data_IF_093009738142
#
_entry.id   IF_093009738142
#
_cell.length_a   1.000
_cell.length_b   1.000
_cell.length_c   1.000
_cell.angle_alpha   90.00
_cell.angle_beta   90.00
_cell.angle_gamma   90.00
#
_symmetry.space_group_name_H-M   'P 1'
#
loop_
_entity.id
_entity.type
_entity.pdbx_description
1 polymer ?
#
# COMPACT_ATOMS: atom_id res chain seq x y z
N UNK A 1 6.44 25.59 -17.20
CA UNK A 1 7.64 24.73 -17.08
C UNK A 1 7.42 23.41 -17.27
N UNK A 2 8.28 23.02 -18.07
CA UNK A 2 8.54 21.73 -18.51
C UNK A 2 9.20 20.98 -17.39
N UNK A 3 9.13 20.35 -16.65
CA UNK A 3 9.60 19.15 -15.51
C UNK A 3 10.47 18.52 -16.38
N UNK A 4 11.85 19.14 -16.17
CA UNK A 4 13.14 18.74 -16.70
C UNK A 4 14.13 17.65 -15.66
N UNK A 5 13.53 17.79 -14.59
CA UNK A 5 14.35 16.74 -13.32
C UNK A 5 13.42 16.09 -12.60
N UNK A 6 14.22 14.59 -12.76
CA UNK A 6 13.52 13.68 -12.38
C UNK A 6 14.43 13.22 -10.94
N UNK A 7 13.69 12.80 -9.64
CA UNK A 7 14.41 12.41 -8.67
C UNK A 7 13.96 10.95 -8.07
N UNK A 8 15.01 9.62 -8.02
CA UNK A 8 14.39 8.60 -7.63
C UNK A 8 14.72 8.41 -6.44
N UNK A 9 13.84 8.04 -5.56
CA UNK A 9 14.50 7.60 -3.93
C UNK A 9 13.60 6.30 -3.64
N UNK A 10 14.52 5.76 -3.00
CA UNK A 10 14.59 4.21 -2.48
C UNK A 10 13.78 4.25 -1.12
N UNK A 11 12.91 2.71 -0.95
CA UNK A 11 12.39 2.65 0.15
C UNK A 11 13.22 3.06 1.41
N UNK A 12 14.58 3.00 1.99
CA UNK A 12 15.35 3.40 2.42
C UNK A 12 15.47 4.12 2.94
N UNK A 13 15.94 5.44 2.36
CA UNK A 13 15.50 6.83 2.14
C UNK A 13 14.33 7.12 2.98
N UNK A 14 12.98 6.79 2.07
CA UNK A 14 11.94 7.17 2.48
C UNK A 14 11.45 6.47 4.25
N UNK A 15 12.14 5.25 4.73
CA UNK A 15 11.98 5.45 6.08
C UNK A 15 13.12 5.64 6.91
N UNK A 16 14.26 6.51 6.36
CA UNK A 16 14.60 7.41 6.94
C UNK A 16 14.29 9.12 7.27
N UNK A 17 13.88 9.32 6.15
CA UNK A 17 12.88 10.55 5.89
C UNK A 17 11.80 10.25 7.10
N UNK A 18 10.95 9.83 7.56
CA UNK A 18 9.85 9.67 8.22
C UNK A 18 10.49 9.13 9.79
N UNK A 19 11.33 8.37 9.92
CA UNK A 19 11.87 8.62 11.29
C UNK A 19 12.75 9.69 11.81
N UNK A 20 13.42 10.26 10.94
CA UNK A 20 14.07 11.69 11.22
C UNK A 20 12.64 13.02 11.35
N UNK A 21 11.35 12.90 10.99
CA UNK A 21 10.40 13.64 10.66
C UNK A 21 9.44 13.08 11.99
N UNK A 22 9.55 12.00 12.16
CA UNK A 22 8.70 11.51 13.45
C UNK A 22 9.77 12.60 15.27
N UNK A 23 10.95 11.79 14.74
CA UNK A 23 11.74 11.90 16.18
C UNK A 23 12.05 14.11 15.56
N UNK A 24 12.03 14.45 14.87
CA UNK A 24 12.37 15.96 14.62
C UNK A 24 10.60 16.96 15.25
N UNK A 25 9.82 16.50 14.82
CA UNK A 25 8.43 17.15 15.15
C UNK A 25 7.97 16.30 16.23
N UNK A 26 8.78 15.34 17.35
CA UNK A 26 8.21 14.71 18.37
C UNK A 26 6.84 14.10 17.99
N UNK A 27 6.46 13.59 16.91
CA UNK A 27 4.91 13.58 16.60
C UNK A 27 4.08 12.68 17.41
N UNK A 28 4.96 11.54 17.80
CA UNK A 28 4.22 10.40 19.40
C UNK A 28 3.97 11.52 20.44
N UNK A 29 4.28 12.58 20.62
CA UNK A 29 4.06 13.14 21.83
C UNK A 29 3.16 14.51 21.52
N UNK A 30 3.81 15.43 20.54
CA UNK A 30 2.80 17.07 20.33
C UNK A 30 1.29 16.51 19.58
N UNK A 31 1.45 15.69 18.54
CA UNK A 31 0.50 15.37 17.57
C UNK A 31 -0.42 14.38 18.28
N UNK A 32 0.42 13.07 18.92
CA UNK A 32 -0.69 11.83 19.00
C UNK A 32 -1.26 11.50 18.35
N UNK A 33 -1.33 11.01 17.09
CA UNK A 33 -2.12 10.70 16.41
C UNK A 33 -3.09 9.04 16.62
N UNK A 34 -4.42 9.17 16.34
CA UNK A 34 -5.37 7.95 16.52
C UNK A 34 -5.87 7.13 15.30
N UNK A 35 -5.42 8.14 14.59
CA UNK A 35 -6.09 8.05 13.30
C UNK A 35 -5.41 7.72 12.03
N UNK A 36 -4.92 7.26 11.66
CA UNK A 36 -4.43 7.73 9.96
C UNK A 36 -5.13 7.51 8.75
N UNK A 37 -5.46 8.15 8.16
CA UNK A 37 -6.16 8.69 6.63
C UNK A 37 -4.76 8.31 5.52
N UNK A 38 -4.84 6.92 4.88
CA UNK A 38 -3.73 7.08 3.25
C UNK A 38 -5.09 8.50 2.48
N UNK A 39 -4.30 9.32 2.16
CA UNK A 39 -4.73 9.98 1.14
C UNK A 39 -4.73 9.56 -0.51
N UNK A 40 -5.26 8.28 -0.46
CA UNK A 40 -4.97 7.47 -1.82
C UNK A 40 -4.17 6.38 -1.61
N UNK A 41 -4.09 5.57 -2.66
CA UNK A 41 -3.42 4.38 -2.82
C UNK A 41 -1.99 4.51 -2.49
N UNK A 42 -0.79 5.33 -3.34
CA UNK A 42 0.40 5.73 -2.62
C UNK A 42 0.49 6.12 -1.16
N UNK A 43 0.17 6.76 -0.79
CA UNK A 43 -0.42 7.41 0.29
C UNK A 43 0.04 6.38 1.43
N UNK A 44 -0.82 5.41 1.03
CA UNK A 44 -1.15 4.13 2.15
C UNK A 44 0.17 3.22 2.61
N UNK A 45 1.89 3.60 1.65
CA UNK A 45 3.02 2.96 1.85
C UNK A 45 3.72 3.98 2.78
N UNK A 46 2.92 4.61 2.72
CA UNK A 46 3.78 5.99 3.51
C UNK A 46 3.20 6.06 4.96
N UNK A 47 1.68 5.78 5.14
CA UNK A 47 1.10 5.45 6.26
C UNK A 47 1.61 4.44 7.05
N UNK A 48 1.91 3.39 6.10
CA UNK A 48 2.22 1.87 7.10
C UNK A 48 4.01 1.85 7.31
N UNK A 49 4.55 2.82 6.78
CA UNK A 49 6.05 3.33 7.51
C UNK A 49 6.12 4.03 8.52
N UNK A 50 5.28 4.77 8.11
CA UNK A 50 4.85 6.13 9.86
C UNK A 50 4.13 5.14 10.73
N UNK A 51 3.16 4.21 10.53
CA UNK A 51 2.73 3.22 11.73
C UNK A 51 3.87 2.43 12.37
N UNK A 52 4.72 1.31 11.51
CA UNK A 52 5.39 1.21 12.12
C UNK A 52 6.35 1.88 12.69
N UNK A 53 7.04 2.88 12.78
CA UNK A 53 8.23 3.91 13.17
C UNK A 53 7.33 4.31 14.25
N UNK A 54 5.94 4.67 14.41
CA UNK A 54 5.21 5.16 15.30
C UNK A 54 5.48 3.60 16.58
N UNK A 55 4.94 2.79 16.13
CA UNK A 55 4.53 1.40 17.11
C UNK A 55 5.94 1.45 17.68
N UNK A 56 6.71 1.39 17.29
CA UNK A 56 8.28 1.18 17.74
C UNK A 56 8.34 2.30 19.21
N UNK A 57 7.83 3.32 18.90
CA UNK A 57 7.88 4.81 19.60
C UNK A 57 6.87 4.11 20.95
N UNK A 58 5.34 4.10 20.64
CA UNK A 58 4.29 4.09 21.48
C UNK A 58 3.75 2.87 21.95
N UNK A 59 4.29 1.63 21.38
CA UNK A 59 4.21 0.39 21.80
C UNK A 59 2.72 -0.27 21.41
N UNK A 60 1.52 0.39 20.63
CA UNK A 60 0.53 0.14 20.06
C UNK A 60 0.13 0.88 18.96
N UNK A 61 -0.87 -0.10 17.50
CA UNK A 61 -0.40 0.16 15.94
C UNK A 61 -1.66 0.80 16.42
N UNK A 62 -1.24 2.05 15.22
CA UNK A 62 -2.53 3.20 15.10
C UNK A 62 -3.76 2.47 13.90
N UNK A 63 -4.65 2.80 13.91
CA UNK A 63 -5.48 2.30 12.57
C UNK A 63 -5.17 2.97 11.76
N UNK A 64 -5.40 2.35 10.52
CA UNK A 64 -4.91 3.33 8.66
C UNK A 64 -6.51 3.07 7.93
N UNK A 65 -7.27 4.59 7.96
CA UNK A 65 -8.45 4.37 7.37
C UNK A 65 -7.85 4.91 5.88
N UNK A 66 -8.12 3.92 4.70
CA UNK A 66 -8.27 4.16 3.23
C UNK A 66 -9.28 4.93 3.11
N UNK A 67 -8.82 6.11 1.54
CA UNK A 67 -9.60 6.60 0.40
C UNK A 67 -9.52 6.31 -0.67
N UNK A 68 -9.91 5.65 -1.43
CA UNK A 68 -9.60 6.01 -2.86
C UNK A 68 -10.49 7.27 -3.37
N UNK A 69 -10.02 8.59 -3.41
CA UNK A 69 -10.80 9.52 -4.09
C UNK A 69 -9.70 8.94 -5.70
N UNK A 70 -10.79 8.58 -6.94
CA UNK A 70 -10.61 8.41 -8.20
C UNK A 70 -10.76 10.29 -8.68
N UNK A 71 -9.53 11.05 -8.24
CA UNK A 71 -9.18 12.14 -8.32
C UNK A 71 -9.27 12.82 -10.02
N UNK A 72 -9.13 11.65 -10.78
CA UNK A 72 -9.08 11.91 -12.21
C UNK A 72 -9.91 11.36 -13.47
N UNK A 73 -11.11 10.85 -12.44
CA UNK A 73 -12.31 11.00 -13.24
C UNK A 73 -13.53 11.63 -13.12
N UNK A 74 -13.50 12.47 -14.58
CA UNK A 74 -14.66 14.12 -14.16
C UNK A 74 -16.09 13.18 -13.86
N UNK A 75 -16.41 11.35 -14.33
CA UNK A 75 -17.89 11.54 -14.32
C UNK A 75 -18.12 10.36 -12.87
N UNK A 76 -16.52 10.54 -11.60
CA UNK A 76 -16.62 9.39 -10.85
C UNK A 76 -17.30 10.55 -9.86
N UNK A 77 -18.49 10.83 -9.41
CA UNK A 77 -18.61 11.57 -8.27
C UNK A 77 -19.04 10.39 -7.60
N UNK A 78 -18.00 10.75 -6.24
CA UNK A 78 -18.11 9.33 -5.24
C UNK A 78 -18.90 9.74 -4.03
N UNK A 79 -19.27 10.81 -3.57
CA UNK A 79 -20.06 11.13 -2.48
C UNK A 79 -21.24 10.30 -2.60
N UNK A 80 -21.28 9.23 -1.63
CA UNK A 80 -22.93 9.12 -1.64
C UNK A 80 -23.30 9.51 -0.22
N UNK A 81 -23.89 10.55 -0.07
CA UNK A 81 -24.73 11.29 1.34
C UNK A 81 -24.72 10.13 2.20
N UNK A 82 -25.50 9.45 1.98
CA UNK A 82 -25.80 8.25 3.28
C UNK A 82 -24.48 7.00 3.68
N UNK A 83 -23.30 7.31 3.33
CA UNK A 83 -22.81 6.32 3.76
C UNK A 83 -21.45 6.71 3.36
N UNK A 84 -21.14 8.11 4.34
CA UNK A 84 -19.54 8.53 3.92
C UNK A 84 -18.19 7.88 3.27
N UNK A 85 -17.36 8.26 3.01
CA UNK A 85 -15.89 7.70 2.55
C UNK A 85 -16.01 6.58 3.70
N UNK A 86 -15.78 6.56 5.38
CA UNK A 86 -15.42 6.34 6.01
C UNK A 86 -16.53 5.80 6.91
N UNK A 87 -17.99 5.01 6.16
CA UNK A 87 -18.90 4.92 6.81
C UNK A 87 -18.97 5.02 8.45
N UNK A 88 -19.59 4.52 9.19
CA UNK A 88 -19.51 4.42 10.44
C UNK A 88 -18.13 4.99 11.55
N UNK A 89 -17.43 5.23 10.84
CA UNK A 89 -16.09 5.57 11.74
C UNK A 89 -16.21 6.37 12.36
N UNK A 90 -16.28 6.81 14.06
CA UNK A 90 -16.88 8.11 14.48
C UNK A 90 -15.13 8.98 14.40
N UNK A 91 -14.99 10.27 14.43
CA UNK A 91 -13.73 10.98 14.52
C UNK A 91 -13.86 12.00 15.57
N UNK A 92 -14.77 11.83 16.26
CA UNK A 92 -15.21 12.68 17.61
C UNK A 92 -13.93 12.21 18.49
N UNK A 93 -13.09 13.50 18.85
CA UNK A 93 -11.91 13.09 20.34
C UNK A 93 -11.17 12.42 19.70
N UNK A 94 -10.83 12.21 18.12
CA UNK A 94 -9.71 11.48 17.74
C UNK A 94 -8.87 12.36 17.43
N UNK A 95 -7.23 12.25 17.38
CA UNK A 95 -6.69 12.71 16.41
C UNK A 95 -5.89 12.23 14.68
N UNK A 96 -6.64 13.19 13.91
CA UNK A 96 -7.10 12.24 12.77
C UNK A 96 -5.56 13.02 11.90
N UNK A 97 -4.75 12.23 11.42
CA UNK A 97 -3.88 12.16 10.49
C UNK A 97 -3.70 11.86 9.15
N UNK A 98 -4.42 12.94 8.81
CA UNK A 98 -4.09 12.91 6.78
C UNK A 98 -2.70 12.94 6.19
N UNK A 99 -2.38 11.36 5.84
CA UNK A 99 -0.85 11.02 4.75
C UNK A 99 -1.15 11.26 3.92
N UNK A 100 0.42 11.62 2.82
CA UNK A 100 0.07 11.56 1.21
C UNK A 100 2.02 11.50 0.88
N UNK A 101 2.07 11.02 0.01
CA UNK A 101 3.60 11.35 -0.31
C UNK A 101 4.10 12.37 -0.96
N UNK A 102 3.00 13.63 -1.51
CA UNK A 102 3.07 14.81 -1.54
C UNK A 102 2.27 15.57 -1.28
N UNK A 103 3.02 16.76 -1.01
CA UNK A 103 2.19 18.04 -1.03
C UNK A 103 2.40 19.04 -2.68
N UNK A 104 2.22 18.54 -3.52
CA UNK A 104 2.37 19.07 -4.72
C UNK A 104 1.40 20.90 -4.90
N UNK A 105 0.34 20.69 -5.52
CA UNK A 105 -0.50 21.61 -5.29
C UNK A 105 -1.24 21.65 -4.49
N UNK A 106 -1.18 21.38 -3.22
CA UNK A 106 -2.12 21.20 -2.28
C UNK A 106 -3.75 21.09 -2.59
N UNK A 107 -4.23 20.71 -3.59
CA UNK A 107 -5.27 20.76 -4.01
C UNK A 107 -5.58 19.12 -3.37
N UNK A 108 -5.67 17.92 -3.32
CA UNK A 108 -5.80 16.33 -2.80
C UNK A 108 -5.83 17.17 -1.53
N UNK A 109 -4.78 17.64 -0.73
CA UNK A 109 -4.75 17.97 0.92
C UNK A 109 -6.18 18.66 0.77
N UNK A 110 -6.22 19.28 0.40
CA UNK A 110 -7.26 20.40 0.75
C UNK A 110 -8.75 19.72 0.29
N UNK A 111 -8.90 19.08 -0.87
CA UNK A 111 -10.03 17.99 -1.11
C UNK A 111 -10.39 16.96 0.24
N UNK A 112 -9.49 16.03 0.86
CA UNK A 112 -9.61 15.15 1.57
C UNK A 112 -10.09 15.76 3.31
N UNK A 113 -8.71 17.12 3.61
CA UNK A 113 -9.94 18.20 4.74
C UNK A 113 -11.32 18.60 4.66
N UNK A 114 -11.53 18.83 2.93
CA UNK A 114 -13.16 19.28 3.23
C UNK A 114 -14.21 18.03 3.41
N UNK A 115 -13.46 16.66 3.03
CA UNK A 115 -14.60 15.52 3.49
C UNK A 115 -14.20 15.45 4.96
N UNK A 116 -13.42 15.22 5.58
CA UNK A 116 -13.20 15.11 6.65
C UNK A 116 -14.33 15.96 7.51
N UNK A 117 -13.74 17.35 6.96
CA UNK A 117 -14.98 18.33 8.00
C UNK A 117 -16.26 18.17 7.72
N UNK A 118 -16.71 17.69 6.05
CA UNK A 118 -18.08 17.26 6.30
C UNK A 118 -18.69 15.43 6.64
N UNK A 119 -17.61 14.90 7.11
CA UNK A 119 -18.49 13.41 7.47
C UNK A 119 -17.97 14.10 9.40
N UNK A 120 -17.64 15.13 9.49
CA UNK A 120 -17.57 15.23 11.18
C UNK A 120 -18.89 15.94 10.88
N UNK A 121 -19.18 16.99 10.36
CA UNK A 121 -20.33 17.83 10.50
C UNK A 121 -21.65 16.64 10.49
N UNK A 122 -21.59 15.96 9.48
CA UNK A 122 -22.58 14.87 9.92
C UNK A 122 -22.92 13.94 10.86
N UNK A 123 -21.59 13.45 11.32
CA UNK A 123 -21.63 12.75 12.73
C UNK A 123 -22.38 13.86 13.86
N UNK A 124 -21.55 15.20 13.68
CA UNK A 124 -22.10 15.91 14.82
C UNK A 124 -23.83 16.27 14.92
N UNK A 125 -24.33 16.58 13.55
CA UNK A 125 -25.70 16.25 13.49
C UNK A 125 -26.56 15.15 14.02
N UNK A 126 -26.09 14.38 14.37
CA UNK A 126 -26.82 13.15 15.04
C UNK A 126 -26.48 12.40 15.80
N UNK A 127 -25.15 13.14 16.49
CA UNK A 127 -24.92 12.82 18.21
C UNK A 127 -25.68 13.72 19.13
N UNK A 128 -25.98 13.20 19.89
CA UNK A 128 -26.33 14.51 21.35
C UNK A 128 -25.14 15.11 21.16
N UNK A 129 -25.53 17.04 21.25
CA UNK A 129 -24.54 18.16 21.07
C UNK A 129 -23.47 17.89 22.28
N UNK A 130 -23.96 17.59 23.34
CA UNK A 130 -23.34 17.26 24.65
C UNK A 130 -21.70 16.25 24.90
N UNK A 131 -22.13 15.29 23.50
CA UNK A 131 -21.33 14.34 23.95
C UNK A 131 -19.80 14.27 22.68
N UNK A 132 -20.28 15.49 21.47
CA UNK A 132 -19.15 15.68 20.74
C UNK A 132 -17.94 16.24 21.15
N UNK A 133 -16.71 15.57 21.14
CA UNK A 133 -15.57 16.28 20.81
C UNK A 133 -14.59 16.44 19.87
N UNK A 134 -14.83 17.83 19.33
CA UNK A 134 -14.20 18.18 18.12
C UNK A 134 -12.48 17.56 17.85
N UNK A 135 -12.66 16.69 16.49
CA UNK A 135 -11.47 16.01 16.21
C UNK A 135 -10.32 17.28 15.75
N UNK A 136 -9.15 17.06 16.26
CA UNK A 136 -8.00 17.43 16.07
C UNK A 136 -6.99 16.94 14.78
N UNK A 137 -7.22 17.24 13.19
CA UNK A 137 -6.66 16.96 12.26
C UNK A 137 -5.29 17.99 12.05
N UNK A 138 -4.86 16.92 11.24
CA UNK A 138 -3.27 17.34 10.88
C UNK A 138 -2.77 16.58 9.29
N UNK A 139 -1.57 16.83 9.10
CA UNK A 139 -1.36 16.58 8.02
C UNK A 139 0.33 15.93 7.49
N UNK A 140 0.52 14.99 7.36
CA UNK A 140 1.75 14.42 7.19
C UNK A 140 1.88 14.32 5.62
N UNK A 141 3.25 14.89 5.45
CA UNK A 141 3.64 14.53 3.52
C UNK A 141 4.96 14.06 4.06
N UNK A 142 4.88 13.19 2.91
CA UNK A 142 6.92 12.71 2.73
C UNK A 142 7.81 14.03 2.01
N UNK A 143 6.95 14.73 0.42
CA UNK A 143 7.96 16.07 0.66
C UNK A 143 6.74 16.88 0.25
N UNK A 144 7.04 17.97 0.56
CA UNK A 144 6.39 19.40 0.38
C UNK A 144 7.06 20.12 -1.23
N UNK A 145 6.31 20.15 -1.67
CA UNK A 145 7.35 20.47 -3.05
C UNK A 145 7.11 22.32 -2.93
N UNK A 146 8.09 23.33 -3.15
CA UNK A 146 8.24 24.82 -3.11
C UNK A 146 7.95 24.99 -4.22
N UNK A 147 6.26 25.24 -4.47
CA UNK A 147 6.17 25.77 -5.97
C UNK A 147 4.31 26.67 -5.23
N UNK A 148 3.88 27.47 -5.98
CA UNK A 148 2.77 28.19 -5.85
C UNK A 148 1.79 26.71 -5.43
N UNK A 149 0.57 27.24 -4.52
CA UNK A 149 -0.24 25.79 -4.44
C UNK A 149 -1.32 26.59 -4.90
N UNK A 150 -2.10 25.39 -5.21
CA UNK A 150 -3.22 26.19 -6.13
C UNK A 150 -4.40 26.22 -4.97
N UNK A 151 -4.17 25.67 -3.66
CA UNK A 151 -5.11 25.49 -3.15
C UNK A 151 -4.86 25.91 -1.08
N UNK A 152 -5.68 26.70 -0.19
CA UNK A 152 -4.99 26.61 1.07
C UNK A 152 -5.58 25.45 1.74
N UNK A 153 -4.91 25.47 2.89
CA UNK A 153 -5.40 24.43 4.23
C UNK A 153 -5.33 24.98 5.26
N UNK A 154 -6.66 24.91 6.52
CA UNK A 154 -6.81 25.34 7.14
C UNK A 154 -6.03 26.01 8.34
N UNK A 155 -5.83 27.12 8.68
CA UNK A 155 -4.73 28.09 8.96
C UNK A 155 -4.00 27.01 10.46
N UNK A 156 -4.64 26.80 11.54
CA UNK A 156 -4.78 25.83 12.16
C UNK A 156 -3.96 24.11 11.74
N UNK A 157 -4.04 23.89 10.50
CA UNK A 157 -3.54 23.01 10.00
C UNK A 157 -1.92 22.88 10.04
N UNK A 158 -2.13 24.65 9.04
CA UNK A 158 -0.62 24.94 8.65
C UNK A 158 0.54 25.37 10.30
N UNK A 159 -0.31 25.91 11.04
CA UNK A 159 0.16 26.50 12.53
C UNK A 159 0.14 25.26 13.06
N UNK A 160 1.07 24.31 13.09
CA UNK A 160 1.41 23.31 13.91
C UNK A 160 1.22 21.92 13.52
N UNK A 161 0.18 21.56 13.00
CA UNK A 161 -0.18 20.47 12.18
C UNK A 161 -0.05 19.71 11.16
N UNK A 162 1.08 20.36 10.35
CA UNK A 162 1.37 20.23 9.24
C UNK A 162 2.82 19.97 9.15
N UNK A 163 3.09 18.73 8.68
CA UNK A 163 4.73 17.92 9.05
C UNK A 163 5.16 17.43 7.61
N UNK A 164 6.12 18.29 7.00
CA UNK A 164 6.32 17.67 6.08
C UNK A 164 7.79 16.75 6.17
N UNK A 165 8.50 15.55 5.72
CA UNK A 165 9.82 14.82 6.29
C UNK A 165 10.53 15.29 5.50
N UNK A 166 10.44 16.25 4.00
CA UNK A 166 11.79 17.29 3.15
C UNK A 166 10.40 18.41 2.17
N UNK A 167 11.54 19.46 2.81
CA UNK A 167 10.89 20.61 1.97
C UNK A 167 11.63 20.29 0.50
N UNK A 168 11.37 20.06 -0.58
CA UNK A 168 11.88 20.15 -1.93
C UNK A 168 11.56 21.01 -3.05
N UNK A 169 12.53 21.18 -3.95
CA UNK A 169 12.20 21.44 -5.36
C UNK A 169 11.10 21.10 -6.24
N UNK A 170 10.56 22.00 -7.42
CA UNK A 170 9.57 21.41 -7.98
C UNK A 170 9.63 20.55 -9.04
N UNK A 171 10.18 19.16 -8.66
CA UNK A 171 10.84 18.02 -9.14
C UNK A 171 10.12 16.52 -9.56
N UNK A 172 9.72 16.01 -10.67
CA UNK A 172 9.13 14.72 -10.36
C UNK A 172 9.91 13.92 -9.70
N UNK A 173 9.33 12.60 -8.88
CA UNK A 173 9.71 12.39 -7.99
C UNK A 173 9.63 10.72 -8.16
N UNK A 174 9.96 9.92 -8.66
CA UNK A 174 9.84 8.54 -8.66
C UNK A 174 10.03 7.50 -6.85
N UNK A 175 8.62 7.47 -6.69
CA UNK A 175 8.90 6.86 -5.60
C UNK A 175 8.95 5.35 -5.96
N UNK A 176 9.49 4.01 -5.14
CA UNK A 176 9.59 2.87 -5.35
C UNK A 176 8.13 2.33 -4.99
N UNK A 177 7.14 2.47 -4.17
CA UNK A 177 5.83 2.30 -4.51
C UNK A 177 4.90 2.90 -5.59
N UNK A 178 5.18 3.91 -6.35
CA UNK A 178 4.40 4.20 -7.36
C UNK A 178 4.56 3.40 -8.72
N UNK A 179 3.97 2.99 -9.77
CA UNK A 179 4.24 2.76 -10.36
C UNK A 179 4.33 3.53 -11.46
N UNK A 180 5.23 3.67 -12.39
CA UNK A 180 5.58 4.54 -13.72
C UNK A 180 4.42 5.13 -13.75
N UNK A 181 4.02 6.25 -13.76
CA UNK A 181 2.91 7.08 -14.54
C UNK A 181 3.37 7.34 -15.88
N UNK A 182 4.79 8.01 -15.90
CA UNK A 182 5.58 8.44 -17.17
C UNK A 182 6.55 7.65 -17.95
N UNK A 183 6.53 7.77 -19.21
CA UNK A 183 7.70 7.21 -19.95
C UNK A 183 9.20 7.63 -19.71
N UNK A 184 9.91 7.02 -18.97
CA UNK A 184 11.12 7.35 -19.09
C UNK A 184 11.82 7.40 -20.05
N UNK A 185 12.76 8.38 -20.56
CA UNK A 185 13.70 8.33 -21.41
C UNK A 185 14.53 7.73 -20.77
N UNK A 186 15.49 6.86 -21.21
CA UNK A 186 16.48 5.52 -20.93
C UNK A 186 17.26 7.33 -20.19
N UNK A 187 17.51 7.08 -19.48
CA UNK A 187 19.34 8.21 -18.11
C UNK A 187 19.40 6.86 -17.25
N UNK A 188 20.37 6.17 -17.98
CA UNK A 188 21.74 5.47 -16.96
C UNK A 188 22.04 6.34 -16.49
N UNK A 189 22.37 6.20 -15.07
CA UNK A 189 22.55 6.71 -14.20
C UNK A 189 24.10 6.97 -14.23
N UNK A 190 24.43 8.51 -14.21
CA UNK A 190 25.45 9.03 -14.77
C UNK A 190 26.41 8.61 -13.13
N UNK A 191 27.81 7.66 -14.03
CA UNK A 191 28.88 7.32 -13.43
C UNK A 191 29.49 8.00 -12.42
N UNK A 192 28.56 8.51 -11.29
CA UNK A 192 29.71 9.45 -10.49
C UNK A 192 28.89 9.15 -9.07
N UNK A 193 29.52 8.12 -8.48
CA UNK A 193 29.99 8.32 -6.72
C UNK A 193 29.04 7.40 -5.71
N UNK A 194 28.66 6.35 -6.39
CA UNK A 194 28.50 5.54 -4.95
C UNK A 194 29.03 4.52 -5.42
N UNK A 195 30.71 3.96 -4.50
CA UNK A 195 31.29 2.84 -5.04
C UNK A 195 31.14 2.16 -3.40
N UNK A 196 30.45 1.02 -3.65
CA UNK A 196 30.92 0.01 -2.65
C UNK A 196 32.13 0.25 -1.85
N UNK A 197 32.25 1.10 -1.01
CA UNK A 197 33.43 0.96 -0.26
C UNK A 197 33.96 -0.48 0.33
N UNK A 198 34.49 -1.47 0.01
CA UNK A 198 35.17 -2.14 0.39
C UNK A 198 36.33 -2.03 1.82
N UNK A 199 35.71 -2.30 2.66
CA UNK A 199 36.55 -1.71 4.16
C UNK A 199 37.24 -2.73 4.42
N UNK A 200 38.53 -3.42 4.43
CA UNK A 200 39.10 -4.84 4.95
C UNK A 200 39.97 -3.84 6.52
N UNK A 201 39.28 -3.65 7.62
CA UNK A 201 40.67 -3.21 8.55
C UNK A 201 40.29 -4.35 9.60
N UNK A 202 41.91 -4.41 9.69
CA UNK A 202 42.52 -5.43 10.73
C UNK A 202 42.34 -5.01 12.03
N UNK A 203 41.81 -5.71 12.81
CA UNK A 203 41.70 -5.70 14.66
C UNK A 203 43.33 -5.02 15.46
N UNK A 204 42.27 -4.65 15.74
CA UNK A 204 42.93 -3.74 17.95
C UNK A 204 42.09 -3.07 18.07
N UNK A 205 41.55 -3.14 19.63
CA UNK A 205 41.98 -3.01 20.89
C UNK A 205 41.62 -3.54 21.99
N UNK A 206 41.68 -4.31 22.95
CA UNK A 206 41.50 -5.09 24.17
C UNK A 206 40.92 -3.37 24.48
N UNK A 207 39.79 -3.56 25.33
CA UNK A 207 39.21 -3.27 26.54
C UNK A 207 37.53 -3.46 27.23
N UNK A 208 37.64 -3.92 28.15
CA UNK A 208 36.77 -3.97 29.62
C UNK A 208 35.57 -4.01 29.56
N UNK A 209 34.67 -5.00 29.95
CA UNK A 209 33.06 -5.55 30.24
C UNK A 209 32.97 -4.18 31.46
N UNK A 210 31.36 -3.68 31.49
CA UNK A 210 30.65 -3.26 32.32
C UNK A 210 29.79 -3.95 32.15
N UNK A 211 28.64 -4.75 33.25
CA UNK A 211 27.83 -5.41 33.01
C UNK A 211 26.32 -4.67 33.54
N UNK A 212 25.58 -4.57 32.04
CA UNK A 212 23.95 -4.38 32.36
C UNK A 212 22.93 -5.78 32.12
N UNK A 213 22.17 -5.55 32.95
CA UNK A 213 21.40 -7.01 32.89
C UNK A 213 20.24 -7.01 31.89
N UNK A 214 20.81 -8.44 31.19
CA UNK A 214 19.76 -8.67 30.14
C UNK A 214 18.28 -8.88 30.68
N UNK A 215 17.43 -8.22 30.08
CA UNK A 215 16.39 -8.72 29.73
C UNK A 215 16.26 -9.35 28.34
N UNK A 216 15.98 -10.62 28.40
CA UNK A 216 15.99 -12.01 27.17
C UNK A 216 14.95 -11.07 26.45
N UNK A 217 14.97 -10.68 25.60
CA UNK A 217 14.02 -10.21 24.47
C UNK A 217 14.68 -11.59 23.62
N UNK A 218 13.88 -12.56 23.21
CA UNK A 218 14.06 -13.73 22.47
C UNK A 218 14.93 -12.62 21.28
N UNK A 219 16.16 -13.12 20.95
CA UNK A 219 16.69 -13.06 20.24
C UNK A 219 15.88 -13.72 18.84
N UNK A 220 15.90 -12.75 17.60
CA UNK A 220 15.34 -13.63 16.41
C UNK A 220 16.27 -14.13 15.64
N UNK A 221 15.85 -15.83 15.26
CA UNK A 221 16.90 -16.48 15.14
C UNK A 221 18.05 -15.74 13.67
N UNK A 222 19.11 -16.42 14.09
CA UNK A 222 20.62 -15.30 12.77
C UNK A 222 20.21 -15.39 11.24
N UNK A 223 20.38 -14.25 11.10
CA UNK A 223 19.40 -13.67 9.61
C UNK A 223 20.28 -14.52 8.04
N UNK A 224 20.97 -15.94 8.36
CA UNK A 224 21.30 -16.55 7.13
C UNK A 224 20.37 -16.90 6.11
N UNK A 225 19.05 -16.43 5.82
CA UNK A 225 18.43 -17.56 4.85
C UNK A 225 17.53 -16.42 4.35
N UNK A 226 17.34 -15.10 4.81
CA UNK A 226 16.77 -14.03 4.13
C UNK A 226 16.93 -13.62 2.86
N UNK A 227 16.07 -13.88 1.85
CA UNK A 227 16.50 -13.24 0.53
C UNK A 227 15.94 -11.78 0.00
N UNK A 228 16.62 -10.81 -0.07
CA UNK A 228 15.84 -9.27 0.07
C UNK A 228 15.96 -9.00 -1.57
N UNK A 229 14.59 -8.58 -1.96
CA UNK A 229 14.96 -8.17 -3.28
C UNK A 229 14.54 -6.73 -3.64
N UNK A 230 15.26 -5.97 -4.51
CA UNK A 230 15.11 -4.64 -5.08
C UNK A 230 14.13 -4.59 -6.11
N UNK A 231 13.26 -3.62 -6.13
CA UNK A 231 11.99 -3.02 -6.51
C UNK A 231 11.99 -3.56 -8.17
N UNK A 232 12.80 -3.27 -8.92
CA UNK A 232 13.75 -3.56 -10.04
C UNK A 232 13.51 -5.25 -10.60
N UNK A 233 13.60 -5.92 -9.40
CA UNK A 233 13.81 -7.78 -9.23
C UNK A 233 12.51 -7.92 -9.46
N UNK A 234 11.55 -7.39 -8.74
CA UNK A 234 10.19 -7.73 -8.83
C UNK A 234 9.16 -7.19 -10.20
N UNK A 235 9.71 -6.44 -10.51
CA UNK A 235 9.55 -5.66 -11.97
C UNK A 235 9.36 -6.79 -12.98
N UNK A 236 10.54 -6.74 -12.82
CA UNK A 236 11.49 -8.13 -14.08
C UNK A 236 10.67 -9.24 -13.99
N UNK A 237 10.75 -10.21 -13.00
CA UNK A 237 9.73 -11.22 -12.89
C UNK A 237 8.44 -11.11 -12.86
N UNK A 238 7.64 -10.06 -12.42
CA UNK A 238 6.08 -10.06 -13.69
C UNK A 238 6.46 -9.78 -14.61
N UNK A 239 6.86 -8.50 -15.39
CA UNK A 239 6.69 -8.67 -16.51
C UNK A 239 6.95 -9.56 -17.48
N UNK A 240 8.12 -10.53 -16.96
CA UNK A 240 8.36 -12.00 -17.63
C UNK A 240 7.41 -12.88 -17.86
N UNK A 241 6.59 -13.02 -16.13
CA UNK A 241 5.75 -13.56 -16.01
C UNK A 241 4.68 -13.52 -16.59
N UNK A 242 3.94 -11.74 -16.64
CA UNK A 242 2.67 -11.77 -17.95
C UNK A 242 2.96 -11.92 -19.26
N UNK A 243 3.93 -12.12 -19.82
CA UNK A 243 4.18 -12.12 -21.21
C UNK A 243 4.33 -13.92 -21.68
N UNK A 244 5.41 -14.59 -21.09
CA UNK A 244 5.30 -16.07 -20.85
C UNK A 244 3.94 -16.89 -20.99
N UNK A 245 3.10 -16.60 -19.48
CA UNK A 245 1.61 -16.80 -19.37
C UNK A 245 0.99 -16.75 -19.92
N UNK A 246 1.02 -15.65 -21.04
CA UNK A 246 0.04 -14.39 -21.75
C UNK A 246 -1.26 -14.14 -20.97
N UNK A 247 -1.42 -13.97 -19.85
CA UNK A 247 -2.01 -13.42 -18.52
C UNK A 247 -3.00 -12.68 -19.17
N UNK A 248 -2.67 -11.82 -19.80
CA UNK A 248 -3.71 -10.36 -20.91
C UNK A 248 -4.63 -11.42 -21.76
N UNK A 249 -3.88 -11.93 -22.22
CA UNK A 249 -4.40 -12.97 -23.83
C UNK A 249 -5.63 -14.19 -23.30
N UNK A 250 -4.84 -14.71 -22.70
CA UNK A 250 -5.68 -15.88 -21.71
C UNK A 250 -6.67 -15.93 -20.68
N UNK A 251 -6.50 -14.53 -20.12
CA UNK A 251 -7.61 -14.74 -18.98
C UNK A 251 -8.04 -13.12 -18.38
N UNK A 252 -7.61 -11.90 -19.72
CA UNK A 252 -8.51 -10.95 -19.86
C UNK A 252 -9.21 -9.98 -18.37
N UNK A 253 -8.06 -10.18 -17.36
CA UNK A 253 -8.79 -9.63 -16.25
C UNK A 253 -9.46 -8.20 -16.32
N UNK A 254 -10.77 -8.31 -15.64
CA UNK A 254 -11.26 -6.87 -15.61
C UNK A 254 -11.19 -5.95 -14.33
N UNK A 255 -10.71 -6.86 -13.32
CA UNK A 255 -9.91 -6.11 -11.76
C UNK A 255 -8.74 -7.03 -11.34
N UNK A 256 -7.67 -6.34 -11.00
CA UNK A 256 -7.01 -6.91 -9.83
C UNK A 256 -7.58 -6.91 -8.14
N UNK A 257 -7.30 -7.71 -7.55
CA UNK A 257 -7.74 -8.19 -6.38
C UNK A 257 -6.30 -8.10 -5.35
N UNK A 258 -5.83 -7.48 -4.83
CA UNK A 258 -4.86 -7.48 -3.62
C UNK A 258 -5.06 -8.23 -2.65
N UNK A 259 -4.90 -9.58 -2.62
CA UNK A 259 -5.17 -10.74 -1.25
C UNK A 259 -4.73 -10.22 -0.25
N UNK A 260 -3.98 -9.13 -0.09
CA UNK A 260 -3.29 -8.55 1.45
C UNK A 260 -2.57 -7.14 0.60
N UNK A 261 -2.41 -6.31 1.63
CA UNK A 261 -1.68 -4.93 1.18
C UNK A 261 -0.42 -5.18 0.52
N UNK A 262 0.64 -5.85 1.32
CA UNK A 262 1.64 -5.89 0.30
C UNK A 262 1.79 -6.53 -1.17
N UNK A 263 0.91 -6.92 -1.34
CA UNK A 263 0.46 -7.50 -2.70
C UNK A 263 -0.34 -6.44 -3.81
N UNK A 264 -0.14 -5.29 -3.33
CA UNK A 264 -0.81 -4.00 -3.76
C UNK A 264 0.57 -3.65 -4.77
N UNK A 265 1.58 -3.63 -4.23
CA UNK A 265 2.61 -3.06 -5.25
C UNK A 265 2.40 -4.31 -6.60
N UNK A 266 2.57 -5.63 -6.12
CA UNK A 266 2.98 -6.49 -7.29
C UNK A 266 1.11 -6.42 -8.41
N UNK A 267 0.48 -5.70 -7.78
CA UNK A 267 -1.15 -5.76 -8.94
C UNK A 267 -0.94 -4.24 -9.23
N UNK A 268 -0.45 -3.55 -8.82
CA UNK A 268 0.04 -2.16 -9.58
C UNK A 268 1.33 -2.14 -10.82
N UNK A 269 2.07 -2.95 -10.51
CA UNK A 269 2.83 -3.21 -11.54
C UNK A 269 2.19 -4.44 -12.69
N UNK A 270 0.74 -4.92 -12.73
CA UNK A 270 0.80 -5.84 -13.07
C UNK A 270 -0.30 -5.01 -14.52
N UNK A 271 -0.89 -4.01 -13.54
CA UNK A 271 -1.88 -2.28 -14.00
C UNK A 271 -1.38 -2.05 -15.07
N UNK A 272 0.10 -1.28 -14.58
CA UNK A 272 0.72 -0.71 -15.16
C UNK A 272 1.59 -1.14 -16.60
N UNK A 273 2.12 -2.67 -16.21
CA UNK A 273 2.19 -3.43 -17.76
C UNK A 273 0.75 -3.24 -18.72
N UNK A 274 -0.31 -3.92 -18.74
CA UNK A 274 -0.92 -3.53 -19.79
C UNK A 274 -1.31 -1.85 -20.02
N UNK A 275 -1.44 -1.19 -19.21
CA UNK A 275 -1.41 0.38 -19.51
C UNK A 275 -0.42 0.71 -20.86
N UNK A 276 1.10 -0.11 -20.60
CA UNK A 276 2.18 0.13 -20.67
C UNK A 276 2.57 -0.62 -22.29
N UNK A 277 1.88 -1.33 -22.61
CA UNK A 277 2.06 -2.64 -23.65
C UNK A 277 1.88 -2.01 -24.75
N UNK A 278 2.31 -2.51 -25.82
CA UNK A 278 2.35 -2.30 -27.20
C UNK A 278 1.50 -3.60 -27.69
N UNK A 279 0.01 -2.90 -28.41
CA UNK A 279 -0.80 -3.68 -29.31
C UNK A 279 -0.52 -4.23 -30.41
N UNK A 280 -0.61 -5.42 -30.93
CA UNK A 280 -0.43 -6.07 -31.71
C UNK A 280 -1.83 -5.67 -33.05
N UNK A 281 -1.45 -5.54 -33.93
CA UNK A 281 -2.51 -5.10 -35.30
C UNK A 281 -3.58 -6.16 -35.25
N UNK A 282 -4.14 -5.53 -34.72
CA UNK A 282 -6.17 -5.88 -34.63
C UNK A 282 -6.53 -6.19 -33.09
N UNK A 283 -5.63 -6.17 -31.90
CA UNK A 283 -5.74 -6.09 -30.93
C UNK A 283 -6.56 -4.71 -30.10
N UNK A 284 -7.52 -5.19 -29.21
CA UNK A 284 -8.17 -3.88 -28.48
C UNK A 284 -7.44 -3.76 -27.13
N UNK A 285 -6.83 -2.73 -26.68
CA UNK A 285 -6.54 -2.47 -25.55
C UNK A 285 -7.91 -2.79 -24.46
N UNK A 286 -7.54 -3.85 -23.23
CA UNK A 286 -8.59 -3.60 -21.98
C UNK A 286 -9.27 -2.19 -21.37
N UNK A 287 -10.29 -2.64 -21.00
CA UNK A 287 -10.70 -1.20 -20.52
C UNK A 287 -10.15 -1.10 -18.96
N UNK A 288 -10.23 0.00 -18.45
CA UNK A 288 -8.66 0.46 -17.16
C UNK A 288 -9.58 -0.99 -16.33
N UNK A 289 -8.05 -1.42 -16.05
CA UNK A 289 -8.09 -2.39 -14.69
C UNK A 289 -8.33 -1.63 -13.79
N UNK A 290 -9.54 -2.10 -12.65
CA UNK A 290 -9.54 -1.52 -11.37
C UNK A 290 -8.58 -2.74 -9.94
N UNK A 291 -7.39 -1.51 -9.62
CA UNK A 291 -7.20 -2.86 -8.90
C UNK A 291 -7.99 -1.93 -7.40
N UNK A 292 -7.92 -3.30 -6.54
CA UNK A 292 -8.83 -3.14 -5.28
C UNK A 292 -8.19 -3.61 -4.45
N UNK A 293 -8.41 -3.23 -2.99
CA UNK A 293 -7.33 -3.77 -2.19
C UNK A 293 -8.27 -4.58 -0.97
N UNK A 294 -8.30 -5.34 -0.13
CA UNK A 294 -8.97 -6.14 0.93
C UNK A 294 -8.40 -5.64 2.40
N UNK A 295 -9.28 -5.40 3.22
CA UNK A 295 -9.03 -5.56 4.45
C UNK A 295 -9.07 -6.55 5.01
N UNK A 296 -8.35 -7.14 5.01
CA UNK A 296 -8.14 -8.88 5.50
C UNK A 296 -7.37 -8.80 7.09
N UNK A 297 -7.46 -8.13 8.22
CA UNK A 297 -6.88 -8.33 9.26
C UNK A 297 -6.32 -9.62 9.68
N UNK A 298 -5.70 -10.15 9.10
CA UNK A 298 -5.24 -12.07 9.31
C UNK A 298 -4.19 -11.63 10.02
N UNK A 299 -3.22 -10.72 10.49
CA UNK A 299 -1.86 -10.69 11.26
C UNK A 299 -2.55 -10.67 12.52
N UNK A 300 -3.48 -10.59 13.68
CA UNK A 300 -3.86 -10.18 14.64
C UNK A 300 -4.95 -11.57 14.77
N UNK A 301 -3.94 -12.66 15.60
CA UNK A 301 -4.83 -13.91 15.86
C UNK A 301 -5.62 -13.68 17.41
N UNK A 302 -5.70 -12.40 17.57
CA UNK A 302 -6.47 -11.90 18.48
C UNK A 302 -8.08 -11.12 18.01
N UNK A 303 -7.42 -10.79 16.96
CA UNK A 303 -9.04 -10.35 16.22
C UNK A 303 -9.22 -11.07 15.23
N UNK A 304 -11.02 -10.68 15.76
CA UNK A 304 -12.26 -11.68 15.14
C UNK A 304 -12.02 -11.73 13.83
N UNK A 305 -12.38 -13.52 13.05
CA UNK A 305 -12.38 -13.64 11.94
C UNK A 305 -13.48 -13.57 10.99
N UNK A 306 -14.52 -12.48 11.77
CA UNK A 306 -15.69 -12.48 11.38
C UNK A 306 -16.15 -10.78 10.93
N UNK A 307 -15.13 -10.14 10.93
CA UNK A 307 -15.63 -8.73 10.53
C UNK A 307 -16.07 -8.85 8.92
N UNK A 308 -16.89 -8.22 8.32
CA UNK A 308 -17.27 -8.68 7.42
C UNK A 308 -16.36 -7.23 6.00
N UNK A 309 -16.95 -7.97 4.89
CA UNK A 309 -15.72 -7.47 4.17
C UNK A 309 -16.14 -5.96 3.39
N UNK A 310 -15.30 -5.17 3.66
CA UNK A 310 -15.62 -3.50 3.72
C UNK A 310 -14.22 -3.20 2.89
N UNK A 311 -14.15 -3.29 1.73
CA UNK A 311 -13.63 -2.89 0.98
C UNK A 311 -14.26 -1.48 -0.30
N UNK A 312 -13.28 -0.83 -1.08
CA UNK A 312 -13.85 0.26 -2.07
C UNK A 312 -15.00 -0.34 -2.79
N UNK A 313 -14.82 -1.47 -2.91
CA UNK A 313 -15.68 -2.11 -4.22
C UNK A 313 -17.56 -2.70 -3.60
N UNK A 314 -17.98 -2.12 -2.37
CA UNK A 314 -19.27 -2.47 -1.41
C UNK A 314 -20.04 -1.68 -3.49
N UNK A 315 -19.99 -1.16 -3.73
CA UNK A 315 -21.06 -0.75 -4.70
C UNK A 315 -20.45 -0.83 -5.89
N UNK A 316 -19.82 -1.90 -6.37
CA UNK A 316 -19.24 -2.29 -7.97
C UNK A 316 -20.60 -3.65 -7.77
N UNK A 317 -20.85 -3.70 -9.07
CA UNK A 317 -21.47 -4.75 -9.59
C UNK A 317 -20.12 -6.14 -10.20
N UNK A 318 -20.51 -7.27 -9.44
CA UNK A 318 -19.45 -8.55 -9.47
C UNK A 318 -19.97 -9.34 -10.64
N UNK A 319 -20.73 -8.69 -11.16
CA UNK A 319 -21.36 -9.73 -12.96
C UNK A 319 -20.31 -9.26 -13.75
N UNK A 320 -20.26 -10.73 -14.31
CA UNK A 320 -19.18 -10.44 -15.88
C UNK A 320 -18.09 -10.31 -15.39
N UNK A 321 -17.36 -9.89 -14.18
CA UNK A 321 -16.35 -9.62 -14.33
C UNK A 321 -15.19 -10.41 -14.13
N UNK A 322 -14.30 -10.60 -13.96
CA UNK A 322 -12.35 -11.56 -14.87
C UNK A 322 -11.94 -10.99 -13.04
N UNK A 323 -11.61 -11.75 -11.98
CA UNK A 323 -10.97 -11.07 -10.99
C UNK A 323 -9.23 -11.88 -10.99
N UNK A 324 -8.78 -11.28 -11.41
CA UNK A 324 -7.50 -11.78 -10.70
C UNK A 324 -6.88 -11.65 -9.29
N UNK A 325 -6.43 -12.33 -8.63
CA UNK A 325 -6.31 -12.38 -6.90
C UNK A 325 -4.92 -12.13 -7.27
N UNK A 326 -4.26 -11.27 -6.92
CA UNK A 326 -2.72 -10.70 -6.86
C UNK A 326 -1.83 -11.28 -5.12
N UNK A 327 -1.25 -12.07 -5.46
CA UNK A 327 -0.13 -12.44 -3.98
C UNK A 327 1.14 -12.19 -4.08
N UNK A 328 1.45 -11.73 -3.02
CA UNK A 328 3.01 -11.87 -3.15
C UNK A 328 3.65 -13.00 -3.25
N UNK A 329 3.20 -13.56 -2.18
CA UNK A 329 4.06 -14.87 -1.49
C UNK A 329 2.89 -16.63 -1.43
N UNK A 330 2.53 -17.49 -1.81
CA UNK A 330 2.09 -18.58 -1.35
C UNK A 330 2.88 -19.74 -1.00
N UNK A 331 2.67 -19.64 0.59
CA UNK A 331 3.21 -20.74 1.79
C UNK A 331 2.64 -22.16 1.42
N UNK A 332 1.06 -21.76 2.46
CA UNK A 332 0.37 -22.89 2.28
C UNK A 332 -1.04 -21.94 1.87
N UNK A 333 -1.68 -22.38 0.92
CA UNK A 333 -2.90 -21.67 0.06
C UNK A 333 -4.31 -21.64 0.95
N UNK A 334 -3.88 -21.29 2.16
CA UNK A 334 -5.20 -21.20 3.17
C UNK A 334 -5.55 -19.83 2.88
N UNK A 335 -4.27 -18.95 2.96
CA UNK A 335 -5.06 -17.61 2.81
C UNK A 335 -5.77 -17.62 1.31
N UNK A 336 -5.52 -17.80 0.21
CA UNK A 336 -5.93 -17.85 -1.08
C UNK A 336 -7.40 -18.33 -0.82
N UNK A 337 -7.79 -19.75 -0.41
CA UNK A 337 -8.57 -20.49 0.16
C UNK A 337 -9.99 -19.09 0.96
N UNK A 338 -9.59 -18.68 1.77
CA UNK A 338 -10.68 -18.16 2.58
C UNK A 338 -10.77 -16.94 1.84
N UNK A 339 -10.05 -16.22 0.81
CA UNK A 339 -10.51 -14.94 0.43
C UNK A 339 -11.07 -15.36 -0.79
N UNK A 340 -11.06 -16.69 -1.83
CA UNK A 340 -12.20 -17.30 -2.41
C UNK A 340 -13.40 -17.65 -2.34
N UNK A 341 -13.09 -18.16 -1.02
CA UNK A 341 -14.62 -18.55 -0.28
C UNK A 341 -15.47 -17.03 0.33
N UNK A 342 -14.61 -16.63 0.87
CA UNK A 342 -15.04 -14.67 1.18
C UNK A 342 -15.48 -14.39 -0.24
N UNK A 343 -14.81 -14.04 -1.48
CA UNK A 343 -15.23 -13.52 -2.67
C UNK A 343 -16.74 -14.04 -3.23
N UNK A 344 -16.36 -15.58 -2.90
CA UNK A 344 -18.10 -16.29 -3.55
C UNK A 344 -19.00 -16.05 -3.02
N UNK A 345 -19.58 -15.92 -1.49
CA UNK A 345 -19.94 -15.77 -0.59
C UNK A 345 -20.75 -14.40 -1.31
N UNK A 346 -19.80 -13.13 -1.18
CA UNK A 346 -20.18 -11.95 -2.07
C UNK A 346 -20.92 -11.98 -3.59
N UNK A 347 -19.96 -12.74 -4.12
CA UNK A 347 -20.85 -13.14 -5.77
C UNK A 347 -22.39 -13.62 -5.23
N UNK A 348 -22.48 -14.57 -4.49
CA UNK A 348 -23.69 -15.43 -3.79
C UNK A 348 -24.69 -14.86 -3.38
N UNK A 349 -24.41 -13.51 -2.60
CA UNK A 349 -25.66 -12.22 -2.01
C UNK A 349 -25.70 -11.21 -3.18
N UNK A 350 -24.85 -10.83 -4.46
CA UNK A 350 -25.28 -9.80 -5.03
C UNK A 350 -25.76 -10.19 -6.33
N UNK A 351 -25.59 -11.74 -6.89
CA UNK A 351 -26.29 -12.22 -7.34
C UNK A 351 -27.70 -13.00 -6.92
N UNK A 352 -28.30 -12.36 -5.70
CA UNK A 352 -30.05 -12.97 -5.15
C UNK A 352 -30.56 -11.53 -5.36
N UNK A 353 -29.46 -10.48 -5.70
CA UNK A 353 -30.25 -9.17 -5.25
C UNK A 353 -30.28 -8.85 -7.04
N UNK A 354 -29.92 -8.99 -7.92
CA UNK A 354 -29.64 -9.02 -9.23
C UNK A 354 -30.08 -9.37 -10.81
N UNK A 355 -30.80 -10.42 -10.08
CA UNK A 355 -31.74 -11.34 -10.75
C UNK A 355 -31.75 -11.96 -12.22
N UNK A 356 -31.69 -10.85 -12.72
CA UNK A 356 -32.39 -10.99 -14.62
C UNK A 356 -31.21 -10.97 -15.31
N UNK A 357 -30.09 -10.43 -15.04
CA UNK A 357 -29.08 -10.16 -16.48
C UNK A 357 -27.92 -10.93 -15.66
N UNK A 358 -27.76 -11.85 -14.63
CA UNK A 358 -26.25 -12.11 -14.45
C UNK A 358 -25.21 -13.13 -14.78
N UNK A 359 -24.19 -12.38 -15.03
CA UNK A 359 -23.05 -13.44 -15.45
C UNK A 359 -22.35 -13.90 -14.54
N UNK A 360 -22.18 -15.00 -14.37
CA UNK A 360 -21.41 -15.41 -13.31
C UNK A 360 -19.67 -15.00 -13.65
N UNK A 361 -19.29 -14.44 -12.67
CA UNK A 361 -18.00 -13.84 -12.56
C UNK A 361 -16.64 -15.19 -12.63
N UNK A 362 -15.28 -14.80 -13.39
CA UNK A 362 -14.19 -15.80 -13.06
C UNK A 362 -13.01 -15.24 -12.36
N UNK A 363 -12.44 -16.39 -11.46
CA UNK A 363 -11.98 -15.90 -10.83
C UNK A 363 -10.02 -16.58 -11.29
N UNK A 364 -9.27 -15.85 -11.00
CA UNK A 364 -7.87 -16.38 -11.82
C UNK A 364 -7.03 -15.86 -10.20
N UNK A 365 -5.45 -16.74 -10.27
CA UNK A 365 -4.94 -16.07 -9.09
C UNK A 365 -3.59 -16.25 -10.31
N UNK A 366 -2.46 -14.65 -9.60
CA UNK A 366 -1.02 -14.17 -10.06
C UNK A 366 -0.67 -14.48 -8.96
N UNK A 367 0.53 -14.89 -8.84
CA UNK A 367 1.23 -15.39 -7.66
C UNK A 367 2.50 -14.78 -8.05
N UNK A 368 3.12 -14.03 -7.48
CA UNK A 368 5.00 -13.92 -7.07
C UNK A 368 5.66 -14.54 -7.17
N UNK A 369 5.94 -15.42 -6.10
CA UNK A 369 6.73 -16.35 -5.44
C UNK A 369 5.46 -17.44 -5.09
N UNK A 370 5.48 -18.68 -5.98
CA UNK A 370 5.08 -20.29 -4.84
C UNK A 370 6.36 -20.88 -4.95
N UNK A 371 5.97 -21.04 -3.49
CA UNK A 371 7.24 -21.40 -2.25
C UNK A 371 6.86 -23.08 -2.59
N UNK A 372 8.12 -23.96 -2.74
CA UNK A 372 7.86 -25.41 -2.59
C UNK A 372 7.55 -25.63 -1.06
N UNK A 373 6.37 -27.51 -1.17
CA UNK A 373 6.14 -27.43 -0.09
C UNK A 373 4.78 -28.47 0.05
N UNK A 374 3.82 -28.59 1.30
CA UNK A 374 2.88 -28.91 1.39
C UNK A 374 1.75 -27.68 1.17
N UNK A 375 1.06 -27.61 0.40
CA UNK A 375 -0.18 -27.45 0.38
C UNK A 375 -1.31 -27.09 1.22
N UNK A 376 -1.35 -27.21 2.60
CA UNK A 376 -2.25 -27.15 2.59
C UNK A 376 -3.23 -25.98 2.01
N UNK A 377 -4.71 -26.08 2.06
CA UNK A 377 -5.59 -25.54 0.75
C UNK A 377 -6.22 -26.16 -0.17
N UNK A 378 -7.37 -26.52 -0.21
CA UNK A 378 -7.44 -26.42 -1.78
C UNK A 378 -7.95 -26.34 -2.45
N UNK A 379 -7.58 -25.46 -3.52
CA UNK A 379 -7.58 -24.90 -4.77
C UNK A 379 -8.69 -25.58 -5.57
N UNK A 380 -10.16 -24.91 -6.34
CA UNK A 380 -10.34 -26.17 -7.47
C UNK A 380 -9.53 -26.07 -8.68
N UNK A 381 -9.17 -27.79 -9.06
CA UNK A 381 -8.52 -28.47 -9.75
C UNK A 381 -8.50 -27.38 -11.20
N UNK A 382 -9.44 -27.20 -11.88
CA UNK A 382 -10.17 -26.26 -12.77
C UNK A 382 -9.36 -24.34 -12.99
N UNK A 383 -9.05 -23.96 -11.73
CA UNK A 383 -8.48 -22.66 -11.40
C UNK A 383 -6.89 -23.30 -11.06
N UNK A 384 -6.54 -24.22 -10.80
CA UNK A 384 -5.01 -24.57 -11.06
C UNK A 384 -4.38 -24.63 -12.15
N UNK A 385 -5.27 -25.30 -12.98
CA UNK A 385 -4.80 -25.71 -14.60
C UNK A 385 -5.07 -24.61 -15.27
N UNK A 386 -6.14 -23.53 -15.22
CA UNK A 386 -6.44 -23.17 -16.34
C UNK A 386 -6.17 -21.32 -16.30
N UNK A 387 -6.31 -20.98 -14.72
CA UNK A 387 -6.20 -19.57 -13.91
C UNK A 387 -4.91 -19.08 -13.12
N UNK A 388 -4.27 -20.39 -13.15
CA UNK A 388 -3.56 -19.49 -11.61
C UNK A 388 -1.63 -19.80 -12.58
N UNK A 389 -1.22 -18.94 -12.45
CA UNK A 389 -0.88 -18.04 -12.98
C UNK A 389 1.00 -17.47 -11.57
N UNK A 390 1.56 -18.07 -11.72
CA UNK A 390 3.32 -17.89 -10.63
C UNK A 390 4.20 -17.19 -11.72
N UNK A 391 4.95 -16.48 -11.02
CA UNK A 391 5.87 -15.38 -11.55
C UNK A 391 7.16 -16.43 -11.17
N UNK A 392 7.13 -16.86 -10.67
CA UNK A 392 9.00 -17.83 -9.85
C UNK A 392 8.12 -18.91 -9.22
N UNK A 393 8.36 -20.30 -9.67
CA UNK A 393 8.08 -21.29 -9.29
C UNK A 393 9.15 -21.58 -8.27
N UNK A 394 8.93 -22.34 -7.41
CA UNK A 394 10.20 -22.97 -6.57
C UNK A 394 11.25 -22.67 -5.66
N UNK A 395 10.85 -21.60 -5.35
CA UNK A 395 11.08 -20.76 -4.32
C UNK A 395 11.57 -21.71 -3.41
N UNK A 396 12.86 -21.88 -2.95
CA UNK A 396 13.30 -22.78 -1.67
C UNK A 396 12.32 -21.81 -0.44
N UNK A 397 12.54 -22.31 0.85
CA UNK A 397 11.45 -21.97 2.23
C UNK A 397 12.61 -21.33 2.81
N UNK A 398 12.62 -19.93 2.23
CA UNK A 398 13.72 -19.21 2.83
C UNK A 398 12.78 -18.03 2.82
N UNK A 399 13.10 -16.85 3.55
CA UNK A 399 12.27 -15.55 4.40
C UNK A 399 12.64 -14.85 2.81
N UNK A 400 11.40 -14.27 2.25
CA UNK A 400 11.70 -13.44 1.29
C UNK A 400 11.25 -11.58 2.07
N UNK A 401 12.36 -11.21 1.64
CA UNK A 401 12.48 -9.95 2.42
C UNK A 401 12.14 -8.55 0.91
N UNK A 402 10.53 -8.71 0.50
CA UNK A 402 10.39 -7.21 -0.50
C UNK A 402 10.35 -6.24 -0.34
N UNK A 403 10.81 -5.30 -1.83
CA UNK A 403 11.52 -3.66 -1.30
C UNK A 403 9.79 -3.38 -0.70
N UNK A 404 8.63 -3.50 -0.84
CA UNK A 404 7.63 -3.00 -0.42
C UNK A 404 7.06 -3.60 1.05
N UNK A 405 8.00 -4.47 1.64
CA UNK A 405 7.28 -4.70 2.95
C UNK A 405 7.95 -3.64 3.66
N UNK A 406 6.58 -3.91 4.53
CA UNK A 406 6.94 -2.96 6.14
C UNK A 406 6.94 -3.29 6.79
N UNK A 407 7.41 -4.15 7.51
CA UNK A 407 7.81 -4.16 8.70
C UNK A 407 9.10 -3.66 9.26
N UNK A 408 9.68 -3.24 10.46
CA UNK A 408 10.59 -1.74 10.72
C UNK A 408 11.75 -2.37 10.15
N UNK A 409 12.85 -1.25 9.80
CA UNK A 409 14.19 -1.65 9.14
C UNK A 409 14.74 -2.68 9.57
N UNK A 410 14.93 -3.73 8.72
CA UNK A 410 15.71 -4.92 9.06
C UNK A 410 17.47 -3.64 9.37
N UNK A 411 17.46 -4.03 10.63
CA UNK A 411 18.57 -3.38 11.20
C UNK A 411 19.86 -4.42 10.46
N UNK A 412 20.78 -2.80 9.80
CA UNK A 412 21.81 -3.22 9.38
C UNK A 412 22.60 -4.17 9.74
N UNK A 413 22.55 -5.36 9.45
CA UNK A 413 23.73 -6.21 10.22
C UNK A 413 24.90 -5.54 9.32
N UNK A 414 25.40 -4.74 9.95
CA UNK A 414 26.92 -4.34 9.62
C UNK A 414 27.90 -5.79 10.09
N UNK A 415 27.93 -6.66 9.58
CA UNK A 415 28.68 -7.85 10.00
C UNK A 415 30.30 -7.36 9.21
#
# INVERSE_FOLDING_TARGET
>A
MEVTDWRCISQHHISELVENAVEHHQFHIKFKPSVIIAAGDDALSVARILRATLKSKIGTGIPILTHNMDLYDEEANPYNPNLGYWGNNSFSGHHVLVVDKADNSRSTLALFLDQIKKHCEAQKSTAKKETWIEPKVGVFVLHNKRRPKAADLPAEVLDGRYFACEECDNVAISYPFSVREHETPVHQPSAHGDQAHVVTGKRRTSFEESQARSIRVATPPPLNDTRVLSSRYVEEVIERALQDQKVFEKFKPTALLAVCDDSLAPARMIRAHEKGRTLSVGETRQPAITVLTHKLDVYDEEANPYNPIVGSWASKSLSGQRFLLVEKVVKTRRMLVQYIESLKERISKQRAEEASDWVEPVIGVFVLHDKDGVKDGALPDDLLKEHYFVAEHVVEDVQIAYPFHVEAPIATVVQ
#
